data_IF_307770964878
#
_entry.id   IF_307770964878
#
_cell.length_a   1.000
_cell.length_b   1.000
_cell.length_c   1.000
_cell.angle_alpha   90.00
_cell.angle_beta   90.00
_cell.angle_gamma   90.00
#
_symmetry.space_group_name_H-M   'P 1'
#
loop_
_entity.id
_entity.type
_entity.pdbx_description
1 polymer ?
#
# COMPACT_ATOMS: atom_id res chain seq x y z
N UNK A 1 37.12 -7.19 -30.45
CA UNK A 1 37.12 -7.52 -29.02
C UNK A 1 37.08 -8.92 -28.79
N UNK A 2 37.75 -9.54 -27.85
CA UNK A 2 37.75 -11.30 -27.28
C UNK A 2 36.64 -11.73 -27.30
N UNK A 3 36.39 -12.64 -27.57
CA UNK A 3 34.88 -13.58 -27.43
C UNK A 3 34.81 -13.69 -25.74
N UNK A 4 35.36 -13.62 -25.08
CA UNK A 4 35.88 -13.58 -23.43
C UNK A 4 35.40 -12.62 -22.48
N UNK A 5 35.69 -11.02 -23.09
CA UNK A 5 35.39 -9.93 -23.18
C UNK A 5 33.89 -9.49 -23.41
N UNK A 6 32.92 -9.72 -24.29
CA UNK A 6 31.63 -9.62 -24.55
C UNK A 6 30.86 -10.80 -23.81
N UNK A 7 31.35 -11.69 -23.39
CA UNK A 7 30.84 -12.40 -22.53
C UNK A 7 30.06 -12.17 -21.26
N UNK A 8 31.82 -11.08 -20.64
CA UNK A 8 31.53 -10.82 -19.12
C UNK A 8 30.85 -9.43 -19.14
N UNK A 9 31.15 -9.12 -20.25
CA UNK A 9 29.79 -7.47 -20.19
C UNK A 9 28.59 -7.81 -20.04
N UNK A 10 28.10 -8.78 -21.01
CA UNK A 10 26.41 -9.01 -21.13
C UNK A 10 26.00 -9.36 -19.82
N UNK A 11 27.07 -10.22 -18.65
CA UNK A 11 26.51 -10.50 -17.75
C UNK A 11 26.65 -9.73 -16.52
N UNK A 12 27.63 -8.68 -16.61
CA UNK A 12 27.86 -7.70 -16.16
C UNK A 12 26.43 -6.75 -16.19
N UNK A 13 26.44 -6.20 -17.76
CA UNK A 13 24.73 -5.50 -17.52
C UNK A 13 23.77 -6.39 -16.98
N UNK A 14 23.35 -7.21 -17.67
CA UNK A 14 22.56 -8.41 -16.86
C UNK A 14 22.44 -8.28 -15.31
N UNK A 15 23.31 -8.76 -14.63
CA UNK A 15 23.66 -8.58 -12.91
C UNK A 15 22.93 -7.26 -12.95
N UNK A 16 23.56 -5.94 -12.96
CA UNK A 16 23.04 -4.47 -12.93
C UNK A 16 21.87 -4.51 -13.17
N UNK A 17 20.73 -4.87 -13.80
CA UNK A 17 19.25 -4.94 -14.45
C UNK A 17 18.63 -5.61 -13.47
N UNK A 18 19.33 -6.55 -12.47
CA UNK A 18 18.46 -7.35 -11.73
C UNK A 18 18.72 -6.62 -9.96
N UNK A 19 19.34 -5.84 -9.95
CA UNK A 19 19.37 -4.69 -8.56
C UNK A 19 18.79 -3.87 -9.07
N UNK A 20 18.02 -3.19 -10.03
CA UNK A 20 17.57 -2.06 -9.85
C UNK A 20 15.90 -2.53 -10.08
N UNK A 21 15.68 -4.30 -9.82
CA UNK A 21 14.61 -4.47 -9.50
C UNK A 21 13.91 -4.69 -7.85
N UNK A 22 15.05 -4.35 -7.14
CA UNK A 22 14.82 -5.02 -5.99
C UNK A 22 13.99 -3.64 -5.32
N UNK A 23 12.73 -4.29 -5.36
CA UNK A 23 11.79 -2.65 -4.78
C UNK A 23 11.85 -2.43 -3.63
N UNK A 24 11.54 -1.42 -3.75
CA UNK A 24 11.65 -0.26 -2.76
C UNK A 24 10.81 -1.13 -1.00
N UNK A 25 12.03 -1.47 -0.22
CA UNK A 25 11.55 -2.18 1.05
C UNK A 25 10.33 -1.24 1.54
N UNK A 26 9.02 -1.33 1.75
CA UNK A 26 8.15 -0.57 2.48
C UNK A 26 7.98 -0.55 3.55
N UNK A 27 9.09 -0.20 4.53
CA UNK A 27 9.03 0.28 5.29
C UNK A 27 7.49 1.00 5.72
N UNK A 28 7.31 0.79 7.07
CA UNK A 28 5.57 1.35 7.53
C UNK A 28 5.58 2.91 7.55
N UNK A 29 4.95 3.54 6.63
CA UNK A 29 5.04 4.87 6.10
C UNK A 29 3.22 5.41 6.25
N UNK A 30 3.69 6.27 5.98
CA UNK A 30 1.91 7.56 6.04
C UNK A 30 1.64 7.10 4.23
N UNK A 31 0.69 6.93 4.29
CA UNK A 31 -0.10 7.02 2.69
C UNK A 31 -1.52 7.52 2.65
N UNK A 32 -1.15 8.24 1.46
CA UNK A 32 -3.05 9.23 1.25
C UNK A 32 -3.57 7.97 0.53
N UNK A 33 -4.85 8.01 0.62
CA UNK A 33 -5.58 6.55 0.21
C UNK A 33 -7.20 6.81 -0.25
N UNK A 34 -7.26 6.52 -1.26
CA UNK A 34 -8.93 6.66 -1.24
C UNK A 34 -9.72 5.17 -1.10
N UNK A 35 -10.71 5.25 -0.66
CA UNK A 35 -11.38 3.91 -0.05
C UNK A 35 -12.51 3.75 -0.76
N UNK A 36 -11.81 2.22 -1.74
CA UNK A 36 -12.60 1.71 -2.43
C UNK A 36 -13.77 0.56 -1.36
N UNK A 37 -13.75 0.53 -0.66
CA UNK A 37 -14.76 -0.30 0.25
C UNK A 37 -14.43 -0.54 1.54
N UNK A 38 -15.12 -0.99 2.54
CA UNK A 38 -14.98 -0.77 3.36
C UNK A 38 -16.55 -2.11 4.46
N UNK A 39 -15.75 -2.68 5.13
CA UNK A 39 -17.09 -3.50 5.78
C UNK A 39 -16.56 -5.15 6.99
N UNK A 40 -17.43 -5.63 7.52
CA UNK A 40 -16.80 -6.67 8.35
C UNK A 40 -16.83 -8.10 7.42
N UNK A 41 -16.02 -8.90 7.80
CA UNK A 41 -16.27 -10.06 7.17
C UNK A 41 -15.26 -11.24 8.05
N UNK A 42 -16.15 -11.57 8.32
CA UNK A 42 -16.05 -12.83 9.99
C UNK A 42 -15.80 -12.02 10.99
N UNK A 43 -14.49 -12.38 11.72
CA UNK A 43 -14.52 -11.78 13.03
C UNK A 43 -13.58 -10.33 12.70
N UNK A 44 -12.97 -10.02 11.42
CA UNK A 44 -12.18 -8.79 11.14
C UNK A 44 -12.92 -7.89 10.69
N UNK A 45 -12.84 -6.80 10.10
CA UNK A 45 -13.34 -5.52 9.74
C UNK A 45 -12.11 -4.91 8.74
N UNK A 46 -12.73 -5.39 7.31
CA UNK A 46 -11.72 -5.39 6.12
C UNK A 46 -11.83 -3.82 5.24
N UNK A 47 -10.84 -3.07 5.03
CA UNK A 47 -10.79 -2.00 4.07
C UNK A 47 -9.85 -2.03 2.98
N UNK A 48 -10.53 -1.74 2.07
CA UNK A 48 -9.62 -1.79 0.32
C UNK A 48 -9.49 -0.23 0.40
N UNK A 49 -8.12 -0.12 -0.30
CA UNK A 49 -7.46 1.47 -0.25
C UNK A 49 -7.03 1.25 -1.71
N UNK A 50 -6.40 2.50 -2.32
CA UNK A 50 -5.88 2.33 -2.95
C UNK A 50 -5.25 4.28 -3.20
N UNK A 51 -3.86 3.62 -2.56
CA UNK A 51 -3.00 4.78 -2.77
C UNK A 51 -3.15 5.80 -3.47
N UNK A 52 -3.39 7.27 -3.59
CA UNK A 52 -3.31 8.36 -3.82
C UNK A 52 -1.87 8.94 -5.04
N UNK A 53 -0.93 8.17 -4.37
CA UNK A 53 0.45 8.84 -5.51
C UNK A 53 0.58 8.84 -6.50
N UNK A 54 0.98 9.23 -7.81
CA UNK A 54 1.87 8.86 -9.25
C UNK A 54 3.11 8.39 -9.19
N UNK A 55 3.65 7.34 -9.49
CA UNK A 55 3.34 6.16 -9.48
C UNK A 55 1.83 5.60 -8.23
N UNK A 56 1.17 4.76 -7.86
CA UNK A 56 0.73 4.29 -6.59
C UNK A 56 1.52 3.47 -5.62
N UNK A 57 1.89 3.32 -4.99
CA UNK A 57 2.17 2.28 -3.86
C UNK A 57 1.07 0.81 -4.09
N UNK A 58 -0.13 0.94 -4.14
CA UNK A 58 -0.94 -0.11 -4.04
C UNK A 58 -1.87 -0.03 -4.90
N UNK A 59 -2.91 -0.58 -5.13
CA UNK A 59 -3.86 -0.58 -5.76
C UNK A 59 -4.98 -1.45 -5.80
N UNK A 60 -6.40 -1.06 -4.95
CA UNK A 60 -7.42 -1.93 -4.70
C UNK A 60 -7.17 -3.34 -3.43
N UNK A 61 -6.23 -2.79 -2.66
CA UNK A 61 -5.31 -3.57 -1.16
C UNK A 61 -6.19 -3.70 -0.25
N UNK A 62 -6.47 -5.14 0.41
CA UNK A 62 -7.58 -5.42 1.56
C UNK A 62 -6.16 -4.75 2.48
N UNK A 63 -6.75 -4.08 3.82
CA UNK A 63 -5.97 -4.14 5.22
C UNK A 63 -7.34 -4.41 6.18
N UNK A 64 -6.25 -5.01 7.31
CA UNK A 64 -7.43 -5.40 8.53
C UNK A 64 -7.40 -3.93 9.56
N UNK A 65 -8.35 -3.81 10.04
CA UNK A 65 -8.40 -2.73 11.56
C UNK A 65 -8.47 -3.64 12.54
N UNK A 66 -7.28 -3.35 13.51
CA UNK A 66 -7.46 -3.91 14.41
C UNK A 66 -8.22 -3.89 15.45
N UNK A 67 -8.41 -4.97 16.14
CA UNK A 67 -9.71 -5.13 17.09
C UNK A 67 -10.43 -3.89 17.83
N UNK A 68 -9.63 -3.59 18.70
CA UNK A 68 -9.49 -2.54 19.89
C UNK A 68 -9.89 -1.43 18.79
N UNK A 69 -9.82 -0.77 17.84
CA UNK A 69 -10.44 0.02 16.96
C UNK A 69 -11.17 0.22 15.61
N UNK A 70 -11.50 -1.03 15.37
CA UNK A 70 -12.46 -1.62 14.27
C UNK A 70 -13.34 -0.68 13.87
N UNK A 71 -13.97 -0.44 14.88
CA UNK A 71 -15.45 0.28 14.67
C UNK A 71 -15.23 1.82 14.25
N UNK A 72 -13.97 2.14 14.90
CA UNK A 72 -14.14 3.58 14.88
C UNK A 72 -13.24 3.86 13.16
N UNK A 73 -12.17 3.43 12.74
CA UNK A 73 -11.58 2.72 11.55
C UNK A 73 -12.84 2.77 10.30
N UNK A 74 -13.72 1.30 11.08
CA UNK A 74 -14.57 1.29 9.97
C UNK A 74 -15.88 2.98 9.62
N UNK A 75 -15.51 3.60 10.81
CA UNK A 75 -17.19 4.38 10.66
C UNK A 75 -16.53 5.65 10.03
N UNK A 76 -14.51 6.12 9.48
CA UNK A 76 -14.20 6.77 8.92
C UNK A 76 -13.91 6.17 7.72
N UNK A 77 -14.05 4.98 7.46
CA UNK A 77 -14.07 4.68 5.80
C UNK A 77 -15.09 4.63 5.30
N UNK A 78 -16.29 4.28 6.10
CA UNK A 78 -17.88 4.98 5.55
C UNK A 78 -18.10 6.31 5.48
N UNK A 79 -17.42 7.29 6.36
CA UNK A 79 -17.72 8.59 6.42
C UNK A 79 -16.54 8.70 4.75
N UNK A 80 -15.82 8.87 4.70
CA UNK A 80 -14.64 8.79 3.73
C UNK A 80 -15.46 8.39 2.52
N UNK A 81 -15.99 7.61 2.31
CA UNK A 81 -16.79 6.76 1.09
C UNK A 81 -17.87 7.77 0.96
N UNK A 82 -18.51 7.91 1.70
CA UNK A 82 -19.94 8.89 1.33
C UNK A 82 -19.49 10.16 1.20
N UNK A 83 -18.27 11.02 2.01
CA UNK A 83 -18.25 12.35 0.98
C UNK A 83 -17.38 12.59 -0.18
N UNK A 84 -16.87 11.57 -0.71
CA UNK A 84 -15.58 11.20 -1.43
C UNK A 84 -14.47 11.94 -1.13
N UNK A 85 -14.42 11.75 0.15
CA UNK A 85 -13.00 12.50 0.76
C UNK A 85 -11.80 10.84 0.87
N UNK A 86 -10.45 11.64 1.17
CA UNK A 86 -9.45 10.93 1.17
C UNK A 86 -9.03 10.27 2.61
N UNK A 87 -8.16 9.31 2.76
CA UNK A 87 -7.52 9.38 4.55
C UNK A 87 -6.27 9.13 4.36
N UNK A 88 -6.00 9.86 5.31
CA UNK A 88 -4.01 9.22 5.66
C UNK A 88 -4.09 7.69 6.76
N UNK A 89 -3.80 6.93 6.02
CA UNK A 89 -2.95 5.71 6.65
C UNK A 89 -1.62 5.39 7.00
N UNK A 90 -1.19 4.90 8.53
CA UNK A 90 -0.23 4.56 8.30
C UNK A 90 0.15 3.04 8.28
N UNK A 91 0.32 1.98 7.38
CA UNK A 91 0.45 0.96 7.38
C UNK A 91 2.11 0.29 6.90
N UNK A 92 2.18 -0.47 7.38
CA UNK A 92 2.80 -1.26 6.58
C UNK A 92 2.38 -2.11 5.39
N UNK A 93 2.51 -1.93 4.28
CA UNK A 93 1.64 -2.38 2.63
C UNK A 93 2.34 -3.55 2.38
N UNK A 94 3.32 -4.11 3.19
CA UNK A 94 3.64 -5.88 3.08
C UNK A 94 2.54 -6.76 3.31
N UNK A 95 2.71 -7.85 2.63
CA UNK A 95 1.97 -8.96 2.72
C UNK A 95 0.16 -9.02 2.47
N UNK A 96 -0.24 -10.20 2.47
CA UNK A 96 -1.73 -10.40 2.00
C UNK A 96 -3.13 -9.18 3.09
N UNK A 97 -3.07 -9.26 3.98
CA UNK A 97 -4.28 -8.17 4.77
C UNK A 97 -3.13 -7.37 5.91
N UNK A 98 -2.53 -6.79 6.02
CA UNK A 98 -1.89 -5.89 6.65
C UNK A 98 -2.69 -4.97 7.28
N UNK A 99 -1.82 -5.01 8.73
CA UNK A 99 -3.14 -4.36 9.44
C UNK A 99 -2.44 -2.75 9.36
N UNK A 100 -3.83 -1.94 9.74
CA UNK A 100 -3.69 -0.29 10.23
C UNK A 100 -3.42 -0.01 11.01
N UNK A 101 -2.06 0.64 11.33
CA UNK A 101 -1.84 1.61 12.77
C UNK A 101 -2.76 2.55 12.61
N UNK A 102 -2.42 3.63 11.88
CA UNK A 102 -3.50 4.77 12.32
C UNK A 102 -4.43 5.00 10.78
N UNK A 103 -5.80 5.81 10.84
CA UNK A 103 -6.37 5.63 10.06
C UNK A 103 -7.73 7.09 10.06
N UNK A 104 -6.78 8.16 9.27
CA UNK A 104 -7.49 9.82 9.59
C UNK A 104 -8.48 9.84 8.39
N UNK A 105 -9.36 11.06 8.63
CA UNK A 105 -9.80 11.21 7.38
C UNK A 105 -9.19 12.83 6.79
N UNK A 106 -9.19 13.47 5.87
CA UNK A 106 -8.51 14.11 5.37
C UNK A 106 -9.34 15.14 5.21
N UNK A 107 -9.70 16.31 5.63
CA UNK A 107 -10.21 17.55 5.39
C UNK A 107 -10.73 18.26 3.62
N UNK A 108 -11.10 18.36 2.75
CA UNK A 108 -11.08 19.31 1.49
C UNK A 108 -11.15 20.46 2.42
N UNK A 109 -10.08 21.25 1.64
CA UNK A 109 -10.03 22.72 2.13
C UNK A 109 -10.55 23.16 0.88
#
# INVERSE_FOLDING_TARGET
>A
MKPKMIGLMVVIVFSMVCLLTIGASAQQRWFICSVNYAGPGGPSTYIMLTDADSPPAFTGKWFLAPDDRAKEMLAVALTAMTNGMKVAIFADAEGTYPYLYSFYLLQQQ
#
